data_IF_295482656055
#
_entry.id   IF_295482656055
#
_cell.length_a   1.000
_cell.length_b   1.000
_cell.length_c   1.000
_cell.angle_alpha   90.00
_cell.angle_beta   90.00
_cell.angle_gamma   90.00
#
_symmetry.space_group_name_H-M   'P 1'
#
loop_
_entity.id
_entity.type
_entity.pdbx_description
1 polymer ?
#
# COMPACT_ATOMS: atom_id res chain seq x y z
N UNK A 1 -9.75 -11.28 17.69
CA UNK A 1 -8.80 -9.48 17.09
C UNK A 1 -8.12 -9.46 15.74
N UNK A 2 -8.35 -8.66 14.83
CA UNK A 2 -8.02 -8.43 13.62
C UNK A 2 -8.68 -6.47 13.28
N UNK A 3 -7.28 -5.63 13.43
CA UNK A 3 -7.14 -4.80 12.27
C UNK A 3 -5.55 -4.97 11.88
N UNK A 4 -5.44 -5.80 10.29
CA UNK A 4 -4.94 -5.50 9.66
C UNK A 4 -4.43 -3.99 9.27
N UNK A 5 -3.76 -3.48 10.10
CA UNK A 5 -3.48 -2.01 9.15
C UNK A 5 -3.18 -1.89 8.27
N UNK A 6 -2.92 -0.52 7.76
CA UNK A 6 -2.24 -0.54 5.95
C UNK A 6 -1.53 -0.58 5.79
N UNK A 7 0.04 -0.83 6.74
CA UNK A 7 1.22 -1.27 6.57
C UNK A 7 1.39 -2.70 6.39
N UNK A 8 0.75 -3.46 6.96
CA UNK A 8 0.19 -4.96 6.83
C UNK A 8 -0.55 -5.55 5.63
N UNK A 9 -1.56 -4.76 5.46
CA UNK A 9 -2.22 -5.12 4.12
C UNK A 9 -1.66 -5.08 2.51
N UNK A 10 -0.36 -3.96 2.45
CA UNK A 10 0.43 -3.93 1.24
C UNK A 10 1.56 -4.94 1.47
N UNK A 11 1.81 -5.29 2.71
CA UNK A 11 2.71 -6.54 2.65
C UNK A 11 1.92 -7.81 2.46
N UNK A 12 0.92 -7.82 2.96
CA UNK A 12 0.01 -9.35 2.39
C UNK A 12 -0.32 -9.58 1.10
N UNK A 13 -0.28 -8.17 0.24
CA UNK A 13 -1.07 -8.21 -0.90
C UNK A 13 0.73 -8.52 -2.25
N UNK A 14 1.72 -7.99 -1.21
CA UNK A 14 3.07 -8.74 -1.83
C UNK A 14 3.12 -10.41 -1.64
N UNK A 15 3.07 -10.77 -0.26
CA UNK A 15 3.20 -12.14 -0.22
C UNK A 15 2.45 -13.17 -1.01
N UNK A 16 0.99 -12.59 -1.36
CA UNK A 16 0.09 -12.75 -2.11
C UNK A 16 0.70 -12.95 -3.47
N UNK A 17 1.39 -12.13 -3.61
CA UNK A 17 1.36 -11.98 -5.55
C UNK A 17 2.84 -13.40 -5.37
N UNK A 18 3.43 -13.60 -4.39
CA UNK A 18 4.55 -14.33 -4.19
C UNK A 18 4.23 -15.72 -4.19
N UNK A 19 3.31 -16.00 -3.69
CA UNK A 19 2.26 -17.26 -3.87
C UNK A 19 2.04 -17.45 -4.92
N UNK A 20 1.41 -16.41 -5.49
CA UNK A 20 0.39 -16.57 -7.29
C UNK A 20 1.52 -17.12 -8.05
N UNK A 21 3.08 -16.54 -7.99
CA UNK A 21 3.82 -16.84 -8.95
C UNK A 21 4.71 -17.51 -9.16
N UNK A 22 4.81 -18.28 -7.61
CA UNK A 22 5.45 -19.79 -7.44
C UNK A 22 4.42 -20.63 -8.16
N UNK A 23 3.22 -20.89 -8.03
CA UNK A 23 2.08 -21.54 -8.04
C UNK A 23 2.13 -21.60 -9.46
N UNK A 24 2.10 -20.20 -10.55
CA UNK A 24 1.73 -20.17 -11.77
C UNK A 24 2.92 -20.63 -12.54
N UNK A 25 3.97 -20.43 -11.57
CA UNK A 25 5.29 -21.20 -12.27
C UNK A 25 5.76 -22.68 -12.22
N UNK A 26 4.71 -23.16 -11.25
CA UNK A 26 4.49 -25.10 -11.13
C UNK A 26 6.08 -24.96 -10.36
N UNK A 27 6.27 -23.88 -8.91
CA UNK A 27 7.04 -24.24 -8.27
C UNK A 27 6.71 -24.81 -6.48
N UNK A 28 7.28 -25.43 -6.39
CA UNK A 28 6.45 -25.66 -4.70
C UNK A 28 6.56 -24.96 -3.86
N UNK A 29 5.84 -24.37 -2.94
CA UNK A 29 5.76 -23.54 -2.04
C UNK A 29 6.25 -24.38 -1.19
N UNK A 30 7.21 -23.68 -0.04
CA UNK A 30 7.69 -24.00 1.09
C UNK A 30 7.01 -24.01 2.19
N UNK A 31 7.15 -25.80 3.19
CA UNK A 31 5.77 -26.11 3.75
C UNK A 31 6.62 -26.15 5.15
N UNK A 32 5.73 -25.84 6.10
CA UNK A 32 6.11 -26.45 7.71
C UNK A 32 4.97 -27.68 7.92
N UNK A 33 4.85 -28.09 9.34
CA UNK A 33 4.34 -29.47 9.54
C UNK A 33 3.13 -28.21 10.62
N UNK A 34 2.32 -27.29 10.50
CA UNK A 34 1.60 -27.67 10.95
C UNK A 34 0.51 -27.78 10.14
N UNK A 35 -0.93 -28.01 10.23
CA UNK A 35 -1.81 -28.12 10.03
C UNK A 35 -2.93 -27.86 11.16
N UNK A 36 -3.41 -26.38 10.13
CA UNK A 36 -4.74 -25.94 11.09
C UNK A 36 -5.93 -26.12 10.44
N UNK A 37 -6.76 -25.99 11.41
CA UNK A 37 -8.28 -26.14 10.98
C UNK A 37 -8.95 -24.59 10.64
N UNK A 38 -9.25 -24.98 9.11
CA UNK A 38 -10.01 -23.75 8.96
C UNK A 38 -11.80 -24.02 8.81
N UNK A 39 -12.34 -23.44 9.85
CA UNK A 39 -13.94 -23.09 9.59
C UNK A 39 -14.15 -22.66 8.52
N UNK A 40 -15.62 -23.42 7.68
CA UNK A 40 -15.87 -23.26 6.43
C UNK A 40 -17.65 -23.35 6.61
N UNK A 41 -18.34 -22.01 6.21
CA UNK A 41 -19.68 -21.76 6.47
C UNK A 41 -19.96 -22.44 4.77
N UNK A 42 -19.96 -22.85 3.93
CA UNK A 42 -19.91 -23.94 3.10
C UNK A 42 -18.94 -23.80 1.89
N UNK A 43 -19.14 -24.76 1.33
CA UNK A 43 -18.26 -24.91 0.20
C UNK A 43 -18.07 -23.78 -0.94
N UNK A 44 -19.38 -22.80 -1.07
CA UNK A 44 -19.28 -21.24 -1.81
C UNK A 44 -18.82 -20.93 -1.61
N UNK A 45 -18.62 -20.63 0.11
CA UNK A 45 -17.59 -19.24 0.29
C UNK A 45 -16.06 -19.96 0.96
N UNK A 46 -15.50 -21.00 0.48
CA UNK A 46 -14.32 -21.60 0.85
C UNK A 46 -13.11 -20.22 0.48
N UNK A 47 -13.68 -19.83 -0.65
CA UNK A 47 -12.58 -19.11 -0.83
C UNK A 47 -12.19 -17.31 -0.41
N UNK A 48 -13.45 -16.83 -0.48
CA UNK A 48 -13.66 -15.84 1.22
C UNK A 48 -12.78 -15.82 2.21
N UNK A 49 -13.26 -17.23 2.54
CA UNK A 49 -12.78 -17.46 3.83
C UNK A 49 -11.68 -18.24 4.38
N UNK A 50 -10.99 -18.90 3.03
CA UNK A 50 -9.69 -18.75 3.21
C UNK A 50 -8.95 -17.83 2.95
N UNK A 51 -9.15 -17.04 1.61
CA UNK A 51 -8.95 -15.59 1.56
C UNK A 51 -8.45 -14.61 2.95
N UNK A 52 -9.50 -14.86 4.20
CA UNK A 52 -9.48 -14.46 5.42
C UNK A 52 -8.47 -15.24 6.00
N UNK A 53 -8.51 -16.02 5.65
CA UNK A 53 -7.46 -17.11 6.82
C UNK A 53 -6.46 -17.06 6.18
N UNK A 54 -5.92 -17.34 5.26
CA UNK A 54 -4.46 -16.41 4.61
C UNK A 54 -3.95 -14.89 5.27
N UNK A 55 -5.32 -13.96 5.56
CA UNK A 55 -4.44 -12.85 5.25
C UNK A 55 -3.75 -13.01 7.30
N UNK A 56 -5.27 -13.86 7.59
CA UNK A 56 -4.70 -13.56 9.23
C UNK A 56 -3.28 -14.34 9.60
N UNK A 57 -3.06 -15.55 8.73
CA UNK A 57 -1.66 -16.01 8.43
C UNK A 57 -0.77 -15.40 7.98
N UNK A 58 -0.47 -15.02 6.86
CA UNK A 58 0.46 -13.70 6.88
C UNK A 58 0.84 -12.91 7.82
N UNK A 59 -0.48 -12.26 8.53
CA UNK A 59 -0.08 -11.17 9.36
C UNK A 59 0.74 -11.08 10.65
N UNK A 60 0.19 -12.44 11.23
CA UNK A 60 0.55 -13.51 12.31
C UNK A 60 1.66 -13.66 12.34
N UNK A 61 2.27 -14.42 11.01
CA UNK A 61 3.60 -15.36 11.17
C UNK A 61 4.43 -14.74 10.00
N UNK A 62 4.60 -13.30 9.42
CA UNK A 62 5.33 -13.15 8.65
C UNK A 62 5.26 -11.81 9.18
N UNK A 63 4.13 -10.35 9.40
CA UNK A 63 3.86 -9.32 9.36
C UNK A 63 4.79 -8.89 10.68
N UNK A 64 3.69 -10.01 11.60
CA UNK A 64 3.95 -9.09 13.32
C UNK A 64 5.63 -9.41 13.53
N UNK A 65 6.27 -10.54 13.40
CA UNK A 65 7.73 -11.38 13.16
C UNK A 65 8.05 -11.00 12.32
N UNK A 66 8.48 -9.94 11.52
CA UNK A 66 9.47 -9.14 10.56
C UNK A 66 9.40 -10.23 9.27
N UNK A 67 9.39 -11.51 9.18
CA UNK A 67 9.65 -12.18 8.30
C UNK A 67 8.84 -12.27 6.77
N UNK A 68 8.31 -10.84 6.81
CA UNK A 68 7.63 -10.92 5.80
C UNK A 68 8.34 -9.58 4.78
N UNK A 69 9.70 -9.05 6.04
CA UNK A 69 10.82 -8.39 4.72
C UNK A 69 11.43 -8.72 3.84
N UNK A 70 11.96 -9.81 3.66
CA UNK A 70 12.62 -10.00 2.20
C UNK A 70 12.29 -10.20 1.61
N UNK A 71 10.44 -10.04 1.37
CA UNK A 71 9.40 -10.22 0.50
C UNK A 71 9.49 -8.99 -0.37
N UNK A 72 9.85 -7.65 0.58
CA UNK A 72 9.61 -6.45 -0.11
C UNK A 72 10.37 -5.78 -1.04
N UNK A 73 10.20 -5.19 -2.64
CA UNK A 73 10.70 -4.74 -3.46
C UNK A 73 12.01 -6.10 -4.06
N UNK A 74 11.72 -6.97 -3.34
CA UNK A 74 12.29 -8.28 -4.11
C UNK A 74 12.08 -8.74 -5.46
N UNK A 75 12.23 -9.36 -6.15
CA UNK A 75 11.57 -10.40 -6.89
C UNK A 75 11.07 -11.31 -6.42
N UNK A 76 9.43 -11.45 -7.47
CA UNK A 76 8.55 -12.23 -7.23
C UNK A 76 9.01 -13.91 -6.52
N UNK A 77 10.06 -14.19 -7.28
CA UNK A 77 10.78 -15.59 -7.29
C UNK A 77 11.75 -15.90 -5.99
N UNK A 78 12.32 -14.83 -5.31
CA UNK A 78 13.01 -14.57 -4.42
C UNK A 78 12.83 -15.01 -3.29
N UNK A 79 13.48 -15.97 -2.50
CA UNK A 79 13.17 -16.01 -0.86
C UNK A 79 11.87 -16.77 -0.58
N UNK A 80 11.55 -17.53 -1.73
CA UNK A 80 10.22 -18.64 -1.61
C UNK A 80 10.59 -19.18 -0.39
N UNK A 81 11.48 -19.73 -0.25
CA UNK A 81 12.12 -20.52 0.81
C UNK A 81 11.51 -20.05 2.98
N UNK A 82 11.59 -18.84 2.41
CA UNK A 82 11.53 -17.82 3.74
C UNK A 82 9.79 -17.77 3.89
N UNK A 83 8.86 -18.39 3.24
CA UNK A 83 7.42 -17.89 3.23
C UNK A 83 6.92 -20.06 3.20
N UNK A 84 7.18 -20.01 4.07
CA UNK A 84 6.67 -21.48 5.21
C UNK A 84 5.27 -21.85 5.37
N UNK A 85 4.47 -21.83 4.27
CA UNK A 85 3.34 -22.04 4.85
C UNK A 85 2.81 -23.70 5.11
N UNK A 86 2.06 -23.68 5.60
CA UNK A 86 1.11 -24.97 6.40
C UNK A 86 1.48 -26.18 4.98
N UNK A 87 2.07 -27.11 5.93
CA UNK A 87 1.93 -28.53 4.71
C UNK A 87 0.54 -29.39 4.39
N UNK A 88 -0.49 -29.13 5.42
CA UNK A 88 -1.97 -29.72 5.42
C UNK A 88 -2.85 -28.53 5.59
N UNK A 89 -4.07 -28.64 5.35
CA UNK A 89 -5.02 -28.15 6.50
C UNK A 89 -6.38 -28.83 6.13
N UNK A 90 -6.80 -28.77 7.77
CA UNK A 90 -8.59 -29.45 7.46
C UNK A 90 -9.37 -28.13 7.16
N UNK A 91 -9.89 -28.64 6.17
CA UNK A 91 -11.60 -27.83 6.16
C UNK A 91 -12.47 -28.69 6.57
N UNK A 92 -13.55 -27.82 7.34
CA UNK A 92 -14.32 -28.07 8.25
C UNK A 92 -15.81 -27.78 8.03
N UNK A 93 -16.65 -28.35 7.06
CA UNK A 93 -18.25 -27.52 6.65
C UNK A 93 -19.28 -28.65 7.02
N UNK A 94 -20.13 -28.44 7.33
CA UNK A 94 -21.41 -28.74 8.52
C UNK A 94 -20.83 -30.43 9.19
N UNK A 95 -19.84 -30.23 9.44
CA UNK A 95 -19.15 -31.20 10.92
C UNK A 95 -18.43 -32.44 10.17
N UNK A 96 -18.37 -32.28 8.44
CA UNK A 96 -17.31 -33.02 7.72
C UNK A 96 -16.22 -32.40 7.78
N UNK A 97 -15.01 -33.15 7.40
CA UNK A 97 -13.62 -32.77 7.79
C UNK A 97 -12.63 -33.36 6.93
N UNK A 98 -12.56 -32.36 5.71
CA UNK A 98 -11.31 -32.35 4.53
C UNK A 98 -10.15 -32.30 4.76
N UNK A 99 -9.41 -33.11 4.86
CA UNK A 99 -7.94 -32.88 5.05
C UNK A 99 -7.50 -32.62 3.68
N UNK A 100 -6.39 -31.27 3.20
CA UNK A 100 -5.76 -30.50 2.06
C UNK A 100 -4.35 -31.08 2.34
N UNK A 101 -4.25 -31.47 0.92
CA UNK A 101 -2.46 -31.74 1.23
C UNK A 101 -2.07 -32.19 -0.70
N UNK A 102 -0.77 -31.48 -1.12
CA UNK A 102 -0.23 -31.63 -2.62
C UNK A 102 -0.58 -31.08 -3.06
N UNK A 103 -1.33 -31.16 -4.24
CA UNK A 103 -2.01 -30.24 -5.15
C UNK A 103 -3.60 -29.77 -4.83
N UNK A 104 -4.08 -30.45 -4.48
CA UNK A 104 -5.26 -29.90 -3.63
C UNK A 104 -5.22 -28.93 -2.54
N UNK A 105 -4.35 -28.73 -1.94
CA UNK A 105 -3.72 -27.94 -0.66
C UNK A 105 -2.78 -26.79 -1.89
N UNK A 106 -2.42 -26.95 -2.67
CA UNK A 106 -2.00 -25.52 -3.92
C UNK A 106 -3.01 -24.71 -4.64
N UNK A 107 -3.90 -25.76 -4.92
CA UNK A 107 -5.03 -25.12 -5.83
C UNK A 107 -6.05 -24.15 -4.34
N UNK A 108 -5.81 -24.65 -3.18
CA UNK A 108 -6.87 -23.78 -2.22
C UNK A 108 -5.70 -22.73 -1.60
N UNK A 109 -4.55 -23.11 -2.06
CA UNK A 109 -3.32 -21.34 -1.62
C UNK A 109 -3.53 -20.73 -3.24
N UNK A 110 -3.77 -21.00 -3.65
CA UNK A 110 -3.84 -20.54 -5.49
C UNK A 110 -4.98 -19.36 -5.39
N UNK A 111 -6.52 -20.08 -4.82
CA UNK A 111 -7.42 -19.67 -5.24
C UNK A 111 -7.92 -18.05 -3.73
N UNK A 112 -7.02 -19.03 -2.25
CA UNK A 112 -7.21 -18.01 -1.85
C UNK A 112 -6.00 -16.60 -1.56
N UNK A 113 -5.03 -16.94 -2.29
CA UNK A 113 -4.04 -15.43 -2.48
C UNK A 113 -4.78 -15.10 -3.99
N UNK A 114 -5.22 -15.66 -5.09
CA UNK A 114 -6.17 -14.84 -5.79
C UNK A 114 -6.93 -13.56 -5.05
N UNK A 115 -8.06 -14.58 -4.35
CA UNK A 115 -8.85 -13.75 -3.72
C UNK A 115 -8.21 -12.76 -2.82
N UNK A 116 -7.75 -13.08 -1.99
CA UNK A 116 -6.60 -12.04 -1.05
C UNK A 116 -6.37 -10.89 -1.66
N UNK A 117 -5.47 -11.34 -2.90
CA UNK A 117 -4.84 -10.21 -3.94
C UNK A 117 -6.16 -9.52 -4.68
N UNK A 118 -6.84 -9.42 -4.81
CA UNK A 118 -8.09 -8.81 -6.06
C UNK A 118 -9.00 -7.91 -4.22
N UNK A 119 -9.20 -8.39 -3.64
CA UNK A 119 -9.73 -7.79 -2.32
C UNK A 119 -8.81 -6.63 -1.78
N UNK A 120 -7.63 -7.10 -1.79
CA UNK A 120 -6.46 -5.97 -1.18
C UNK A 120 -6.69 -4.89 -2.84
N UNK A 121 -6.09 -4.78 -3.46
CA UNK A 121 -6.51 -4.10 -4.57
C UNK A 121 -7.52 -3.39 -4.70
N UNK A 122 -8.86 -3.90 -4.60
CA UNK A 122 -10.02 -3.32 -4.56
C UNK A 122 -10.08 -2.44 -3.31
N UNK A 123 -9.08 -1.52 -2.95
CA UNK A 123 -9.68 -0.44 -1.87
C UNK A 123 -8.98 -1.08 -0.38
N UNK A 124 -8.86 -1.89 0.58
CA UNK A 124 -8.41 -2.70 1.34
C UNK A 124 -7.10 -2.00 1.61
N UNK A 125 -6.18 -2.21 0.66
CA UNK A 125 -4.52 -1.60 0.52
C UNK A 125 -4.49 -0.44 0.36
N UNK A 126 -3.08 0.47 1.18
CA UNK A 126 -2.91 1.65 0.93
C UNK A 126 -2.42 1.70 -0.63
N UNK A 127 -2.84 2.78 -1.88
CA UNK A 127 -2.33 2.10 -3.01
C UNK A 127 -1.28 2.61 -3.33
N UNK A 128 -0.58 3.66 -2.44
CA UNK A 128 1.10 3.49 -2.64
C UNK A 128 1.47 2.78 -2.33
N UNK A 129 1.54 1.62 -0.99
CA UNK A 129 1.78 0.01 -0.76
C UNK A 129 1.70 -0.46 -1.66
N UNK A 130 0.45 -0.34 -2.61
CA UNK A 130 0.58 -1.33 -3.62
C UNK A 130 1.76 -1.37 -4.69
N UNK A 131 1.72 0.58 -4.79
CA UNK A 131 2.66 0.47 -6.41
C UNK A 131 4.06 0.65 -5.64
N UNK A 132 4.51 0.17 -4.48
CA UNK A 132 5.56 0.03 -4.16
C UNK A 132 6.10 -1.48 -3.64
N UNK A 133 5.42 -2.17 -4.14
CA UNK A 133 5.82 -3.53 -3.67
C UNK A 133 5.87 -4.23 -2.68
N UNK A 134 5.09 -3.29 -1.70
CA UNK A 134 4.29 -3.70 -0.45
C UNK A 134 4.88 -3.06 0.88
N UNK A 135 6.23 -1.69 0.26
CA UNK A 135 6.59 -1.04 1.23
C UNK A 135 5.61 -0.11 1.31
N UNK A 136 6.15 0.72 2.90
CA UNK A 136 4.93 1.59 2.75
C UNK A 136 5.85 2.93 2.52
N UNK A 137 4.89 4.16 1.28
CA UNK A 137 5.81 5.08 1.44
C UNK A 137 5.03 6.68 2.47
N UNK A 138 6.54 6.65 3.29
CA UNK A 138 5.73 7.62 4.71
C UNK A 138 5.75 8.78 3.64
N UNK A 139 4.71 9.79 4.60
CA UNK A 139 4.39 10.82 3.77
C UNK A 139 3.54 11.35 4.78
N UNK A 140 3.72 13.11 4.96
CA UNK A 140 3.19 13.82 5.79
C UNK A 140 2.64 15.03 4.95
N UNK A 141 1.29 15.36 4.92
CA UNK A 141 0.48 16.15 4.58
C UNK A 141 0.00 17.60 5.57
N UNK A 142 1.13 18.70 5.08
CA UNK A 142 0.71 19.86 5.78
C UNK A 142 -0.19 20.97 5.08
N UNK A 143 -1.27 21.42 5.94
CA UNK A 143 -2.29 21.67 5.40
C UNK A 143 -2.33 23.34 5.87
N UNK A 144 -2.72 24.56 5.26
CA UNK A 144 -3.04 25.57 5.42
C UNK A 144 -3.81 25.84 6.52
N UNK A 145 -3.67 26.51 7.73
CA UNK A 145 -5.09 26.97 8.83
C UNK A 145 -6.10 26.64 8.28
N UNK A 146 -7.38 26.32 9.13
CA UNK A 146 -8.82 26.60 8.84
C UNK A 146 -8.94 27.75 9.33
N UNK A 147 -9.76 28.75 8.49
CA UNK A 147 -9.95 29.96 9.01
C UNK A 147 -11.55 30.08 9.16
N UNK A 148 -11.82 31.24 9.81
CA UNK A 148 -13.48 31.47 10.43
C UNK A 148 -14.17 30.53 11.13
N UNK A 149 -13.56 29.75 11.91
CA UNK A 149 -14.11 28.74 12.88
C UNK A 149 -14.69 29.11 13.86
N UNK A 150 -15.99 29.05 13.82
CA UNK A 150 -16.95 29.01 15.30
C UNK A 150 -16.29 28.44 16.46
N UNK A 151 -16.57 28.74 17.61
CA UNK A 151 -15.43 27.93 18.78
C UNK A 151 -16.61 28.28 19.75
N UNK A 152 -17.76 27.22 20.11
CA UNK A 152 -18.13 26.86 21.27
C UNK A 152 -17.66 26.30 22.45
N UNK A 153 -17.93 26.87 23.69
CA UNK A 153 -17.71 26.25 24.82
C UNK A 153 -18.47 25.54 25.63
N UNK A 154 -17.84 24.35 25.92
CA UNK A 154 -19.17 22.99 26.99
C UNK A 154 -18.21 23.21 28.30
N UNK A 155 -19.28 23.83 29.40
CA UNK A 155 -18.67 23.52 30.56
C UNK A 155 -19.51 22.27 31.31
N UNK A 156 -18.93 21.12 31.02
CA UNK A 156 -19.06 19.89 31.89
C UNK A 156 -18.43 19.89 33.19
N UNK A 157 -19.09 19.94 34.35
CA UNK A 157 -19.29 20.09 35.61
C UNK A 157 -18.09 21.14 35.94
N UNK A 158 -16.67 20.73 35.78
CA UNK A 158 -15.43 21.07 36.16
C UNK A 158 -14.42 21.16 34.99
N UNK A 159 -14.45 21.03 33.93
CA UNK A 159 -13.43 20.77 32.80
C UNK A 159 -14.73 21.93 31.75
N UNK A 160 -14.01 22.73 31.04
CA UNK A 160 -14.28 23.61 30.20
C UNK A 160 -13.62 22.74 28.51
N UNK A 161 -14.71 22.06 27.64
CA UNK A 161 -13.98 21.83 26.84
C UNK A 161 -14.17 22.60 25.37
N UNK A 162 -13.44 23.15 24.82
CA UNK A 162 -13.98 24.09 23.59
C UNK A 162 -13.76 23.41 21.98
N UNK A 163 -14.94 23.25 21.05
CA UNK A 163 -15.12 22.73 20.14
C UNK A 163 -15.59 23.51 18.68
N UNK A 164 -14.43 23.76 18.20
CA UNK A 164 -13.81 24.45 16.62
C UNK A 164 -14.95 23.76 15.44
N UNK A 165 -15.64 24.28 15.20
CA UNK A 165 -16.68 24.27 13.92
C UNK A 165 -16.77 25.44 12.72
N UNK A 166 -17.09 24.57 11.64
CA UNK A 166 -17.70 25.44 11.06
C UNK A 166 -19.17 25.50 10.87
N UNK A 167 -20.42 26.50 10.06
CA UNK A 167 -21.52 26.32 10.16
C UNK A 167 -22.08 25.20 8.56
N UNK A 168 -20.27 25.13 7.75
CA UNK A 168 -20.84 24.78 6.61
C UNK A 168 -19.79 23.77 6.08
N UNK A 169 -20.21 22.34 5.40
CA UNK A 169 -18.86 21.64 4.91
C UNK A 169 -18.05 21.94 4.62
N UNK A 170 -16.82 21.73 5.41
CA UNK A 170 -15.33 21.91 5.08
C UNK A 170 -15.23 21.50 3.43
N UNK A 171 -14.37 21.91 2.43
CA UNK A 171 -14.02 21.33 0.95
C UNK A 171 -13.45 20.33 1.86
N UNK A 172 -12.99 19.04 1.04
CA UNK A 172 -11.87 18.34 1.32
C UNK A 172 -10.64 18.53 0.86
N UNK A 173 -10.74 19.66 -0.24
CA UNK A 173 -9.61 20.59 -0.65
C UNK A 173 -9.19 21.90 -0.29
N UNK A 174 -9.60 22.20 0.64
CA UNK A 174 -10.20 23.64 0.82
C UNK A 174 -10.10 24.27 0.17
N UNK A 175 -10.27 25.63 0.35
CA UNK A 175 -10.54 27.09 0.02
C UNK A 175 -9.60 28.01 0.00
N UNK A 176 -9.87 28.91 -1.11
CA UNK A 176 -8.97 30.19 -0.31
C UNK A 176 -9.39 30.63 0.69
N UNK A 177 -11.19 31.50 0.91
CA UNK A 177 -11.42 32.22 1.92
C UNK A 177 -11.41 30.90 3.37
N UNK A 178 -11.41 29.68 3.10
CA UNK A 178 -11.67 28.79 4.15
C UNK A 178 -10.42 28.32 4.84
N UNK A 179 -9.43 28.37 4.20
CA UNK A 179 -8.21 27.68 4.37
C UNK A 179 -8.27 25.71 4.13
N UNK A 180 -7.44 25.02 5.36
CA UNK A 180 -7.35 23.87 4.56
C UNK A 180 -6.89 23.44 3.33
N UNK A 181 -6.46 23.99 2.61
CA UNK A 181 -5.50 23.51 1.40
C UNK A 181 -4.66 22.81 1.64
N UNK A 182 -3.85 21.39 1.04
CA UNK A 182 -2.51 21.23 1.08
C UNK A 182 -1.46 22.16 0.78
N UNK A 183 -0.45 22.26 1.68
CA UNK A 183 0.63 23.34 1.53
C UNK A 183 1.89 22.94 1.40
N UNK A 184 2.12 21.90 2.14
CA UNK A 184 3.62 21.26 2.39
C UNK A 184 2.96 19.48 1.90
N UNK A 185 4.17 18.75 1.16
CA UNK A 185 4.44 17.61 1.11
C UNK A 185 5.64 17.43 1.54
N UNK A 186 6.02 16.80 2.82
CA UNK A 186 6.94 16.01 3.53
C UNK A 186 7.37 14.54 3.02
N UNK A 187 8.14 14.36 2.44
CA UNK A 187 8.93 12.74 2.24
C UNK A 187 9.96 12.56 3.03
N UNK A 188 10.39 11.14 2.55
CA UNK A 188 11.81 10.61 2.86
C UNK A 188 12.67 10.81 2.09
N UNK A 189 12.46 10.46 0.81
CA UNK A 189 13.52 10.70 -0.45
C UNK A 189 12.52 10.78 -1.37
N UNK A 190 12.92 11.34 -2.47
CA UNK A 190 12.75 11.72 -3.83
C UNK A 190 12.36 10.40 -4.57
N UNK A 191 12.45 9.30 -4.37
CA UNK A 191 11.77 8.20 -4.65
C UNK A 191 10.38 7.86 -4.42
N UNK A 192 9.92 8.87 -3.03
CA UNK A 192 8.83 8.59 -2.27
C UNK A 192 8.29 9.68 -3.19
N UNK A 193 8.65 10.83 -3.46
CA UNK A 193 7.91 11.81 -3.93
C UNK A 193 7.63 11.48 -5.21
N UNK A 194 8.54 10.56 -5.96
CA UNK A 194 8.16 9.62 -7.54
C UNK A 194 7.04 8.88 -7.42
N UNK A 195 7.12 8.35 -6.26
CA UNK A 195 5.69 6.69 -6.06
C UNK A 195 4.38 7.47 -5.77
N UNK A 196 4.55 8.88 -5.52
CA UNK A 196 3.30 9.73 -4.86
C UNK A 196 2.57 10.54 -6.04
N UNK A 197 4.06 11.18 -7.28
CA UNK A 197 3.24 11.66 -8.41
C UNK A 197 2.95 10.87 -9.40
N UNK A 198 3.58 9.75 -9.53
CA UNK A 198 2.78 8.60 -10.25
C UNK A 198 1.56 7.79 -9.99
N UNK A 199 1.42 7.78 -8.36
CA UNK A 199 0.74 7.37 -7.75
C UNK A 199 -1.36 8.30 -7.83
N UNK A 200 -0.60 9.57 -8.09
CA UNK A 200 -1.31 10.49 -8.58
C UNK A 200 -1.66 10.87 -9.95
N UNK A 201 -0.54 10.79 -10.90
CA UNK A 201 -1.04 10.55 -12.07
C UNK A 201 -1.86 9.28 -12.54
N UNK A 202 -1.44 8.02 -12.08
CA UNK A 202 -2.33 6.90 -11.83
C UNK A 202 -3.85 7.19 -11.90
N UNK A 203 -4.18 7.90 -10.80
CA UNK A 203 -5.33 8.46 -10.26
C UNK A 203 -6.99 9.57 -10.80
N UNK A 204 -5.61 9.92 -11.90
CA UNK A 204 -6.07 11.38 -12.39
C UNK A 204 -6.12 12.46 -11.27
N UNK A 205 -5.26 12.40 -10.29
CA UNK A 205 -5.35 13.53 -9.58
C UNK A 205 -4.32 14.56 -9.50
N UNK A 206 -3.90 15.66 -9.47
CA UNK A 206 -2.76 16.56 -9.86
C UNK A 206 -2.86 17.40 -8.22
N UNK A 207 -1.20 17.26 -7.86
CA UNK A 207 -0.88 17.97 -6.45
C UNK A 207 -0.96 19.28 -6.84
N UNK A 208 -1.54 20.16 -6.51
CA UNK A 208 -1.78 21.57 -6.07
C UNK A 208 -0.03 22.11 -6.57
N UNK A 209 0.05 23.24 -7.06
CA UNK A 209 1.26 23.74 -8.12
C UNK A 209 1.99 24.87 -6.96
N UNK A 210 1.03 25.12 -5.91
CA UNK A 210 1.84 26.23 -4.97
C UNK A 210 2.49 25.00 -3.79
N UNK A 211 2.51 23.69 -3.71
CA UNK A 211 3.08 23.23 -2.26
C UNK A 211 4.32 23.50 -2.60
N UNK A 212 4.52 23.12 -1.15
CA UNK A 212 6.20 23.32 -1.23
C UNK A 212 6.58 21.22 -0.89
N UNK A 213 7.60 21.06 -1.42
CA UNK A 213 8.22 19.46 -1.12
C UNK A 213 9.16 19.68 -0.18
N UNK A 214 9.23 19.24 1.17
CA UNK A 214 9.85 18.53 1.88
C UNK A 214 10.70 17.58 2.32
N UNK A 215 12.07 17.28 1.30
CA UNK A 215 12.94 15.93 1.75
C UNK A 215 13.70 15.90 3.03
N UNK A 216 13.21 15.24 4.05
CA UNK A 216 13.95 15.20 5.36
C UNK A 216 14.85 14.07 5.40
N UNK A 217 15.31 13.22 4.28
CA UNK A 217 16.32 12.33 4.18
C UNK A 217 16.19 11.50 5.67
N UNK A 218 17.44 11.23 6.17
CA UNK A 218 17.81 10.54 7.60
C UNK A 218 17.79 11.48 8.81
N UNK A 219 17.61 10.82 9.85
CA UNK A 219 17.71 11.60 10.78
C UNK A 219 18.26 12.77 10.93
N UNK A 220 19.68 12.80 10.97
CA UNK A 220 20.77 13.51 10.34
C UNK A 220 21.13 14.66 10.28
N UNK A 221 20.08 14.94 8.66
CA UNK A 221 20.62 15.54 7.60
C UNK A 221 19.39 16.49 7.85
N UNK A 222 20.02 17.87 7.05
CA UNK A 222 18.73 18.85 6.89
C UNK A 222 17.60 18.69 5.86
N UNK A 223 16.87 18.86 6.52
CA UNK A 223 15.67 18.58 5.31
C UNK A 223 15.84 19.69 3.92
N UNK A 224 15.80 19.00 2.89
CA UNK A 224 15.72 20.02 1.65
C UNK A 224 14.31 20.13 1.24
N UNK A 225 14.13 21.60 0.83
CA UNK A 225 13.16 22.10 0.06
C UNK A 225 13.12 22.36 -1.06
N UNK A 226 12.24 21.85 -2.01
CA UNK A 226 11.80 22.01 -3.64
C UNK A 226 11.09 23.08 -3.76
N UNK A 227 11.75 24.15 -4.30
CA UNK A 227 10.88 25.13 -4.78
C UNK A 227 9.91 24.64 -5.97
N UNK A 228 9.13 25.92 -6.88
CA UNK A 228 8.19 25.34 -7.98
C UNK A 228 8.95 25.33 -8.92
N UNK A 229 9.94 25.58 -9.35
CA UNK A 229 11.14 25.36 -10.40
C UNK A 229 11.62 23.94 -10.43
N UNK A 230 11.72 23.37 -9.25
CA UNK A 230 12.40 22.34 -9.30
C UNK A 230 11.87 20.96 -9.24
N UNK A 231 10.33 21.51 -8.11
CA UNK A 231 8.97 20.37 -8.46
C UNK A 231 8.49 20.05 -9.74
N UNK A 232 8.55 21.26 -10.87
CA UNK A 232 8.22 21.25 -12.13
C UNK A 232 9.32 20.56 -12.60
N UNK A 233 10.62 20.83 -12.95
CA UNK A 233 11.67 20.07 -13.63
C UNK A 233 11.31 18.33 -13.23
N UNK A 234 11.35 18.31 -12.02
CA UNK A 234 10.90 17.24 -11.33
C UNK A 234 10.48 16.45 -11.82
N UNK A 235 8.80 16.97 -12.04
CA UNK A 235 7.60 16.13 -12.23
C UNK A 235 7.54 16.20 -14.43
N UNK A 236 8.18 16.71 -15.15
CA UNK A 236 8.34 16.70 -16.48
C UNK A 236 9.32 15.58 -16.93
N UNK A 237 10.41 15.28 -15.74
CA UNK A 237 11.62 14.37 -15.76
C UNK A 237 11.02 12.96 -16.03
N UNK A 238 9.92 13.03 -14.52
CA UNK A 238 9.48 11.87 -14.30
C UNK A 238 8.30 11.34 -15.61
N UNK A 239 7.46 12.41 -16.05
CA UNK A 239 6.65 12.30 -16.90
C UNK A 239 7.41 11.72 -18.19
N UNK A 240 7.93 11.95 -18.32
CA UNK A 240 9.01 11.38 -19.86
C UNK A 240 9.57 9.88 -19.23
N UNK A 241 10.29 9.94 -18.28
CA UNK A 241 10.85 8.89 -18.19
C UNK A 241 9.21 7.56 -18.08
N UNK A 242 8.23 7.99 -17.40
CA UNK A 242 7.17 7.31 -17.37
C UNK A 242 6.55 7.03 -18.66
N UNK A 243 6.33 7.88 -19.57
CA UNK A 243 5.77 7.69 -20.95
C UNK A 243 6.64 7.10 -21.77
N UNK A 244 8.00 6.80 -21.51
CA UNK A 244 9.11 6.19 -22.09
C UNK A 244 8.47 3.99 -21.87
N UNK A 245 8.48 4.41 -20.37
CA UNK A 245 8.55 2.69 -20.13
C UNK A 245 7.12 2.62 -20.25
N UNK A 246 6.44 3.18 -20.20
CA UNK A 246 4.41 3.18 -20.57
C UNK A 246 4.62 2.94 -22.17
N UNK A 247 5.38 2.92 -22.68
CA UNK A 247 5.06 2.72 -23.98
C UNK A 247 4.38 3.20 -24.56
N UNK A 248 3.89 4.29 -24.25
CA UNK A 248 2.46 5.24 -24.35
C UNK A 248 1.24 4.64 -24.49
N UNK A 249 1.27 4.17 -23.56
CA UNK A 249 -0.34 3.54 -22.68
C UNK A 249 -0.63 4.41 -21.76
N UNK A 250 -2.12 4.72 -21.75
CA UNK A 250 -2.75 5.46 -20.37
C UNK A 250 -2.33 4.76 -19.26
N UNK A 251 -2.02 5.40 -18.43
CA UNK A 251 -1.10 4.70 -16.75
C UNK A 251 -2.59 3.91 -15.73
N UNK A 252 -3.83 4.83 -16.15
CA UNK A 252 -4.90 4.31 -15.63
C UNK A 252 -4.99 2.90 -16.23
N UNK A 253 -4.32 2.60 -17.59
CA UNK A 253 -5.15 1.66 -18.00
C UNK A 253 -3.97 0.44 -17.51
N UNK A 254 -3.00 0.54 -17.12
CA UNK A 254 -1.83 -0.29 -17.25
C UNK A 254 -2.10 -1.25 -15.85
N UNK A 255 -2.17 -2.63 -16.07
CA UNK A 255 -2.40 -3.30 -14.61
C UNK A 255 -1.20 -3.38 -13.46
N UNK A 256 -1.38 -3.50 -12.17
CA UNK A 256 -0.44 -2.57 -10.95
C UNK A 256 0.92 -3.79 -11.24
N UNK A 257 1.19 -4.77 -11.84
CA UNK A 257 2.53 -5.34 -11.78
C UNK A 257 3.34 -4.66 -12.98
N UNK A 258 2.86 -3.65 -13.73
CA UNK A 258 3.46 -3.09 -14.32
C UNK A 258 3.99 -1.58 -14.17
N UNK A 259 2.80 -0.87 -13.34
CA UNK A 259 2.43 0.29 -12.43
C UNK A 259 3.95 0.18 -11.30
N UNK A 260 4.29 -1.15 -10.35
CA UNK A 260 4.95 -1.15 -9.54
C UNK A 260 6.45 -1.64 -10.12
N UNK A 261 6.83 -2.32 -12.15
CA UNK A 261 7.39 -2.40 -11.92
C UNK A 261 8.26 -0.83 -12.47
N UNK A 262 7.44 0.19 -13.23
CA UNK A 262 7.75 1.46 -13.78
C UNK A 262 8.09 2.20 -11.95
N UNK A 263 7.75 1.85 -11.47
CA UNK A 263 7.93 2.85 -9.73
C UNK A 263 9.30 1.84 -9.27
N UNK A 264 9.27 0.65 -9.60
CA UNK A 264 10.72 0.32 -9.03
C UNK A 264 12.31 0.78 -9.92
N UNK A 265 11.71 1.16 -11.03
CA UNK A 265 12.68 1.80 -11.82
C UNK A 265 13.13 2.71 -11.79
N UNK A 266 11.73 3.99 -11.63
CA UNK A 266 12.24 5.52 -11.29
C UNK A 266 12.86 5.15 -9.93
N UNK A 267 12.75 4.51 -8.57
CA UNK A 267 13.20 4.50 -7.56
C UNK A 267 14.86 4.23 -7.44
N UNK A 268 15.17 3.37 -8.47
CA UNK A 268 15.94 2.89 -8.54
C UNK A 268 17.52 3.50 -9.24
N UNK A 269 17.12 4.50 -9.34
CA UNK A 269 17.65 6.22 -10.59
C UNK A 269 17.84 6.91 -9.48
N UNK A 270 19.62 7.61 -9.78
CA UNK A 270 19.66 8.48 -8.41
C UNK A 270 18.76 9.45 -9.35
N UNK A 271 17.76 10.27 -8.58
CA UNK A 271 16.63 11.89 -8.76
C UNK A 271 17.33 12.71 -8.74
N UNK A 272 18.02 12.62 -7.76
CA UNK A 272 18.70 14.42 -7.51
C UNK A 272 19.17 15.16 -8.76
N UNK A 273 19.69 14.72 -9.75
CA UNK A 273 19.51 15.49 -11.12
C UNK A 273 18.33 16.43 -11.64
N UNK A 274 17.11 15.17 -11.22
CA UNK A 274 16.01 15.71 -11.94
C UNK A 274 15.26 17.15 -10.89
N UNK A 275 16.04 17.54 -10.48
CA UNK A 275 15.90 19.03 -10.10
C UNK A 275 17.05 19.99 -9.72
N UNK A 276 18.03 20.08 -10.49
CA UNK A 276 18.79 20.89 -10.83
C UNK A 276 18.14 21.41 -12.09
N UNK A 277 17.61 22.88 -11.92
CA UNK A 277 17.38 24.13 -12.66
C UNK A 277 18.46 24.68 -12.85
#
# INVERSE_FOLDING_TARGET
MHPSNAYSRAQQHRMAQVILHALDNGRSLSTNELAPSIEVSSPETLHIEGAAWLQRLLHGGYINKLGGLPFINAPLGEHLESLKLPGSIELRVDGQVKKLQGEELNRFYHQAASELQRSLENGKAPYLGLLNKGAIVPLVFGFEKINNLSTHEIKLRSKTTQHSYQDTEHPLAGSPENGGKLKEVEVRSLGDFATLCLGCAVKGFELPTDIVVRVKGQKSQKAQYLDAQQIQAFRQNLAAQVAEQAKGKPLGALPLHQLQEINSRLRAGDLSDWTNV
#
